data_IF_730955512113
#
_entry.id   IF_730955512113
#
_cell.length_a   1.000
_cell.length_b   1.000
_cell.length_c   1.000
_cell.angle_alpha   90.00
_cell.angle_beta   90.00
_cell.angle_gamma   90.00
#
_symmetry.space_group_name_H-M   'P 1'
#
loop_
_entity.id
_entity.type
_entity.pdbx_description
1 polymer ?
#
# COMPACT_ATOMS: atom_id res chain seq x y z
N UNK A 1 -10.96 61.45 25.43
CA UNK A 1 -9.84 61.89 24.20
C UNK A 1 -11.29 61.56 23.18
N UNK A 2 -11.52 62.43 22.12
CA UNK A 2 -12.60 62.66 21.41
C UNK A 2 -12.77 62.33 19.96
N UNK A 3 -13.85 61.67 19.15
CA UNK A 3 -13.99 61.79 17.78
C UNK A 3 -14.59 60.53 17.67
N UNK A 4 -16.06 60.04 16.55
CA UNK A 4 -16.36 60.83 15.67
C UNK A 4 -15.98 60.51 14.69
N UNK A 5 -16.44 59.73 13.40
CA UNK A 5 -17.44 60.38 12.78
C UNK A 5 -18.18 59.44 11.35
N UNK A 6 -19.12 58.85 11.48
CA UNK A 6 -20.28 58.88 10.15
C UNK A 6 -20.22 58.75 9.52
N UNK A 7 -21.39 57.93 8.41
CA UNK A 7 -21.54 58.11 6.78
C UNK A 7 -21.24 57.63 5.82
N UNK A 8 -21.48 56.99 4.92
CA UNK A 8 -23.03 57.07 4.09
C UNK A 8 -22.75 55.87 2.96
N UNK A 9 -23.85 55.04 2.83
CA UNK A 9 -24.72 54.75 1.70
C UNK A 9 -24.03 54.24 0.53
N UNK A 10 -25.23 52.80 0.26
CA UNK A 10 -25.79 52.60 -0.77
C UNK A 10 -24.87 51.87 -2.15
N UNK A 11 -25.35 50.92 -3.37
CA UNK A 11 -26.72 51.23 -3.19
C UNK A 11 -27.48 49.19 -3.50
N UNK A 12 -28.60 48.57 -3.60
CA UNK A 12 -29.40 47.74 -3.86
C UNK A 12 -29.53 47.67 -5.72
N UNK A 13 -28.72 46.53 -6.02
CA UNK A 13 -30.06 46.48 -7.36
C UNK A 13 -29.36 44.71 -7.75
N UNK A 14 -29.95 43.97 -7.51
CA UNK A 14 -31.13 42.84 -8.20
C UNK A 14 -30.36 42.56 -9.93
N UNK A 15 -30.20 41.38 -9.93
CA UNK A 15 -30.55 40.72 -11.61
C UNK A 15 -30.70 39.14 -11.31
N UNK A 16 -32.11 38.59 -11.27
CA UNK A 16 -32.70 38.21 -12.36
C UNK A 16 -32.00 36.90 -13.08
N UNK A 17 -32.82 35.39 -12.71
CA UNK A 17 -33.36 34.97 -12.77
C UNK A 17 -32.72 34.18 -14.23
N UNK A 18 -32.38 32.93 -14.26
CA UNK A 18 -32.62 31.83 -15.62
C UNK A 18 -31.90 31.06 -15.38
N UNK A 19 -32.28 29.37 -14.72
CA UNK A 19 -32.88 28.58 -15.57
C UNK A 19 -32.40 27.80 -16.69
N UNK A 20 -32.01 26.83 -16.76
CA UNK A 20 -32.49 25.63 -18.16
C UNK A 20 -31.20 25.14 -18.03
N UNK A 21 -30.84 23.88 -18.25
CA UNK A 21 -32.39 22.78 -18.80
C UNK A 21 -31.16 21.26 -18.80
N UNK A 22 -31.95 20.17 -18.55
CA UNK A 22 -31.62 19.10 -18.96
C UNK A 22 -30.61 19.09 -20.60
N UNK A 23 -29.84 18.49 -20.50
CA UNK A 23 -29.20 18.10 -22.18
C UNK A 23 -28.63 16.57 -21.73
N UNK A 24 -29.74 16.09 -22.59
CA UNK A 24 -29.33 14.12 -22.64
C UNK A 24 -28.85 14.29 -24.02
N UNK A 25 -27.59 14.01 -24.22
CA UNK A 25 -26.79 13.55 -25.39
C UNK A 25 -26.54 12.24 -25.31
N UNK A 26 -27.36 11.23 -25.86
CA UNK A 26 -27.13 10.12 -26.01
C UNK A 26 -25.66 10.43 -27.94
N UNK A 27 -25.14 9.94 -27.59
CA UNK A 27 -23.64 10.02 -28.93
C UNK A 27 -23.06 8.29 -28.87
N UNK A 28 -23.86 7.72 -29.17
CA UNK A 28 -22.98 6.66 -29.70
C UNK A 28 -22.02 6.46 -30.21
N UNK A 29 -20.75 6.18 -30.31
CA UNK A 29 -19.81 5.71 -30.95
C UNK A 29 -19.10 4.30 -30.58
N UNK A 30 -19.39 3.47 -31.51
CA UNK A 30 -19.08 1.91 -31.59
C UNK A 30 -17.01 2.31 -32.21
N UNK A 31 -16.55 2.41 -31.46
CA UNK A 31 -14.78 2.27 -31.61
C UNK A 31 -14.88 0.57 -31.15
N UNK A 32 -14.43 -0.47 -31.68
CA UNK A 32 -14.01 -1.61 -31.29
C UNK A 32 -12.09 -1.14 -31.23
N UNK A 33 -12.04 -0.78 -29.99
CA UNK A 33 -11.08 -0.61 -29.76
C UNK A 33 -10.99 -2.50 -29.04
N UNK A 34 -9.71 -3.28 -29.32
CA UNK A 34 -9.58 -4.40 -28.15
C UNK A 34 -8.52 -3.57 -27.21
N UNK A 35 -10.08 -3.27 -26.24
CA UNK A 35 -9.20 -3.33 -24.56
C UNK A 35 -8.58 -4.68 -24.54
N UNK A 36 -7.29 -4.59 -24.33
CA UNK A 36 -6.03 -4.87 -23.91
C UNK A 36 -6.65 -4.82 -22.34
N UNK A 37 -7.80 -5.69 -21.65
CA UNK A 37 -7.67 -5.59 -20.31
C UNK A 37 -6.47 -6.38 -19.87
N UNK A 38 -5.45 -5.23 -19.51
CA UNK A 38 -4.49 -5.64 -18.75
C UNK A 38 -4.81 -5.83 -17.53
N UNK A 39 -4.66 -6.97 -17.17
CA UNK A 39 -4.92 -7.42 -15.48
C UNK A 39 -5.08 -6.63 -14.55
N UNK A 40 -5.93 -5.82 -14.69
CA UNK A 40 -6.00 -4.58 -13.32
C UNK A 40 -5.29 -5.31 -11.99
N UNK A 41 -3.71 -4.84 -11.76
CA UNK A 41 -3.22 -5.08 -10.51
C UNK A 41 -4.10 -4.00 -9.23
N UNK A 42 -5.47 -4.67 -9.21
CA UNK A 42 -6.74 -4.36 -8.28
C UNK A 42 -6.93 -5.60 -7.35
N UNK A 43 -6.01 -5.85 -6.21
CA UNK A 43 -6.17 -6.92 -5.85
C UNK A 43 -5.20 -6.64 -4.53
N UNK A 44 -3.61 -6.49 -5.08
CA UNK A 44 -2.47 -6.26 -4.14
C UNK A 44 -2.75 -6.04 -2.71
N UNK A 45 -3.38 -4.81 -2.85
CA UNK A 45 -3.72 -4.36 -0.97
C UNK A 45 -4.40 -4.93 0.04
N UNK A 46 -5.02 -6.02 -0.53
CA UNK A 46 -5.54 -6.48 0.77
C UNK A 46 -4.75 -7.68 1.28
N UNK A 47 -3.61 -8.32 0.33
CA UNK A 47 -2.76 -9.19 0.36
C UNK A 47 -1.58 -9.05 1.59
N UNK A 48 -1.05 -9.79 2.26
CA UNK A 48 0.18 -9.32 3.23
C UNK A 48 1.21 -10.65 3.24
N UNK A 49 2.11 -10.40 3.55
CA UNK A 49 3.02 -11.13 4.16
C UNK A 49 3.02 -10.91 5.60
N UNK A 50 3.09 -12.10 6.39
CA UNK A 50 2.54 -12.42 7.44
C UNK A 50 3.87 -13.00 8.43
N UNK A 51 4.62 -12.59 9.41
CA UNK A 51 6.02 -13.18 10.09
C UNK A 51 5.29 -13.64 11.61
N UNK A 52 4.75 -14.48 12.52
CA UNK A 52 5.05 -15.19 13.43
C UNK A 52 6.83 -15.37 14.06
N UNK A 53 6.81 -14.51 14.97
CA UNK A 53 8.41 -14.88 15.47
C UNK A 53 8.49 -15.37 16.80
N UNK A 54 9.14 -16.42 16.84
CA UNK A 54 9.61 -17.25 18.13
C UNK A 54 11.03 -17.26 17.70
N UNK A 55 11.86 -16.36 17.29
CA UNK A 55 13.10 -17.18 16.99
C UNK A 55 13.70 -16.72 18.56
N UNK A 56 14.82 -16.72 18.92
CA UNK A 56 15.83 -16.23 19.63
C UNK A 56 16.91 -14.98 19.06
N UNK A 57 16.45 -14.25 18.38
CA UNK A 57 17.00 -13.14 18.34
C UNK A 57 16.57 -12.57 18.00
N UNK A 58 16.56 -10.82 17.87
CA UNK A 58 16.17 -9.53 16.91
C UNK A 58 15.76 -9.70 15.45
N UNK A 59 14.75 -9.80 15.04
CA UNK A 59 14.56 -9.84 13.74
C UNK A 59 14.39 -8.91 12.91
N UNK A 60 14.54 -8.23 11.35
CA UNK A 60 14.80 -7.24 10.92
C UNK A 60 14.02 -8.12 9.40
N UNK A 61 12.92 -7.55 9.08
CA UNK A 61 12.67 -7.38 7.40
C UNK A 61 12.42 -6.56 6.51
N UNK A 62 13.29 -6.78 5.82
CA UNK A 62 13.27 -5.95 4.85
C UNK A 62 12.56 -5.94 3.03
N UNK A 63 11.67 -5.30 2.63
CA UNK A 63 10.89 -5.83 1.40
C UNK A 63 10.77 -4.69 0.38
N UNK A 64 11.21 -5.58 -0.67
CA UNK A 64 12.03 -5.09 -2.20
C UNK A 64 10.12 -5.22 -3.00
N UNK A 65 9.48 -4.50 -3.49
CA UNK A 65 8.66 -4.47 -4.21
C UNK A 65 9.07 -5.34 -5.30
N UNK A 66 8.51 -5.73 -6.03
CA UNK A 66 8.66 -6.04 -7.76
C UNK A 66 7.28 -5.18 -8.36
N UNK A 67 7.28 -5.11 -9.26
CA UNK A 67 6.01 -4.40 -10.15
C UNK A 67 6.87 -3.39 -11.33
N UNK A 68 5.68 -2.00 -11.61
CA UNK A 68 5.81 -1.32 -12.62
C UNK A 68 7.23 -0.48 -12.28
N UNK A 69 7.75 0.34 -13.01
CA UNK A 69 8.69 1.33 -12.50
C UNK A 69 8.29 2.33 -11.57
N UNK A 70 8.97 2.86 -10.44
CA UNK A 70 8.67 3.21 -9.50
C UNK A 70 8.53 2.52 -7.96
N UNK A 71 8.24 1.63 -8.29
CA UNK A 71 7.45 0.44 -6.85
C UNK A 71 8.46 0.52 -6.04
N UNK A 72 10.02 0.59 -6.54
CA UNK A 72 11.04 0.41 -5.66
C UNK A 72 10.93 1.59 -4.45
N UNK A 73 10.38 2.73 -5.04
CA UNK A 73 10.24 3.97 -3.94
C UNK A 73 9.19 3.25 -2.69
N UNK A 74 8.57 2.47 -2.71
CA UNK A 74 7.76 1.88 -1.84
C UNK A 74 8.41 1.10 -0.97
N UNK A 75 10.06 0.23 -1.31
CA UNK A 75 10.35 -0.50 -0.46
C UNK A 75 11.05 0.11 1.11
N UNK A 76 11.20 -0.79 2.15
CA UNK A 76 11.17 -0.31 3.35
C UNK A 76 11.27 -1.66 3.99
N UNK A 77 12.42 -1.28 5.42
CA UNK A 77 12.13 -2.34 6.79
C UNK A 77 11.90 -1.98 7.46
N UNK A 78 11.39 -3.26 8.23
CA UNK A 78 10.98 -3.14 9.84
C UNK A 78 12.12 -3.61 10.52
N UNK A 79 12.46 -3.20 11.89
CA UNK A 79 13.45 -3.18 12.28
C UNK A 79 13.57 -3.50 14.05
N UNK A 80 13.93 -4.75 14.48
CA UNK A 80 14.29 -5.02 15.83
C UNK A 80 13.11 -5.42 16.84
N UNK A 81 12.56 -6.64 15.55
CA UNK A 81 11.32 -7.30 16.32
C UNK A 81 11.35 -8.45 17.32
N UNK A 82 11.34 -7.94 18.39
CA UNK A 82 11.56 -8.87 19.34
C UNK A 82 10.76 -10.38 19.17
N UNK A 83 11.73 -11.39 20.05
CA UNK A 83 10.41 -12.70 19.96
C UNK A 83 8.96 -12.63 20.48
N UNK A 84 8.36 -13.14 20.37
CA UNK A 84 7.11 -13.55 20.35
C UNK A 84 6.03 -12.29 19.85
N UNK A 85 6.36 -11.86 19.08
CA UNK A 85 6.05 -10.65 18.02
C UNK A 85 5.16 -11.30 16.69
N UNK A 86 4.55 -10.80 16.59
CA UNK A 86 4.09 -10.81 14.96
C UNK A 86 3.92 -9.30 14.10
N UNK A 87 3.93 -9.51 12.49
CA UNK A 87 3.90 -8.28 11.82
C UNK A 87 3.51 -8.47 10.64
N UNK A 88 3.31 -7.56 9.68
CA UNK A 88 2.51 -7.89 8.51
C UNK A 88 3.31 -6.94 7.36
N UNK A 89 3.70 -7.22 6.44
CA UNK A 89 3.99 -6.30 4.78
C UNK A 89 2.78 -6.35 3.80
N UNK A 90 2.21 -5.58 3.82
CA UNK A 90 1.01 -5.48 2.83
C UNK A 90 1.49 -5.15 1.53
N UNK A 91 0.94 -5.87 0.53
CA UNK A 91 1.85 -5.48 -1.12
C UNK A 91 0.80 -4.18 -1.41
N UNK A 92 2.17 -3.36 -2.05
CA UNK A 92 1.64 -2.25 -2.76
C UNK A 92 0.19 -2.55 -3.74
N UNK A 93 -0.82 -1.72 -4.41
CA UNK A 93 -1.60 -2.27 -5.44
C UNK A 93 -1.01 -2.40 -6.46
N UNK A 94 -0.06 -1.89 -6.90
CA UNK A 94 0.38 -2.49 -8.48
C UNK A 94 1.79 -3.61 -8.01
N UNK A 95 1.93 -3.93 -7.06
CA UNK A 95 2.64 -5.22 -6.58
C UNK A 95 2.52 -6.17 -7.55
N UNK A 96 3.52 -7.05 -8.07
CA UNK A 96 3.58 -8.29 -8.81
C UNK A 96 3.78 -9.24 -7.85
N UNK A 97 4.99 -8.88 -7.16
CA UNK A 97 5.58 -9.70 -5.93
C UNK A 97 6.54 -8.81 -5.06
N UNK A 98 7.46 -9.56 -4.35
CA UNK A 98 8.63 -9.14 -3.63
C UNK A 98 10.14 -9.68 -3.40
N UNK A 99 10.77 -9.34 -3.19
CA UNK A 99 12.12 -9.97 -2.16
C UNK A 99 11.34 -9.56 -0.57
N UNK A 100 11.63 -10.51 0.19
CA UNK A 100 11.62 -9.76 1.81
C UNK A 100 12.51 -10.96 2.22
N UNK A 101 13.29 -10.25 2.75
CA UNK A 101 15.00 -10.36 3.14
C UNK A 101 14.71 -10.52 4.62
N UNK A 102 15.07 -11.63 5.41
CA UNK A 102 14.84 -11.92 7.12
C UNK A 102 16.39 -11.51 7.34
N UNK A 103 16.45 -10.90 8.24
CA UNK A 103 17.78 -10.88 9.01
C UNK A 103 17.89 -11.15 10.28
N UNK A 104 18.98 -11.68 10.96
CA UNK A 104 19.05 -11.19 12.38
C UNK A 104 20.64 -11.65 12.80
N UNK A 105 21.13 -11.73 14.32
CA UNK A 105 22.46 -11.97 14.65
C UNK A 105 23.17 -12.73 13.43
N UNK A 106 23.91 -12.89 13.04
CA UNK A 106 25.03 -13.54 12.08
C UNK A 106 24.56 -14.48 11.06
N UNK A 107 22.67 -13.92 10.54
CA UNK A 107 22.40 -14.71 9.16
C UNK A 107 21.18 -13.55 9.00
N UNK A 108 21.13 -14.14 7.72
CA UNK A 108 19.85 -13.73 6.62
C UNK A 108 19.17 -14.65 5.94
N UNK A 109 17.95 -15.02 5.51
CA UNK A 109 17.20 -15.64 4.53
C UNK A 109 16.54 -14.93 3.60
N UNK A 110 16.55 -14.64 1.76
CA UNK A 110 15.93 -13.99 0.94
C UNK A 110 14.83 -14.87 0.95
N UNK A 111 13.60 -14.74 0.76
CA UNK A 111 12.52 -14.87 0.34
C UNK A 111 12.00 -14.63 -0.67
N UNK A 112 11.69 -15.02 -1.83
CA UNK A 112 11.13 -15.02 -3.44
C UNK A 112 9.99 -14.99 -3.26
N UNK A 113 8.67 -13.95 -3.44
CA UNK A 113 7.54 -14.25 -3.61
C UNK A 113 7.15 -13.45 -5.26
N UNK A 114 6.09 -14.15 -5.76
CA UNK A 114 6.07 -14.11 -6.98
C UNK A 114 4.61 -14.04 -7.26
N UNK A 115 3.61 -14.19 -6.27
CA UNK A 115 2.26 -14.11 -6.22
C UNK A 115 1.69 -13.11 -4.97
N UNK A 116 1.24 -11.97 -5.08
CA UNK A 116 1.12 -10.86 -5.11
C UNK A 116 0.13 -10.70 -4.74
N UNK A 117 -1.23 -11.35 -5.34
CA UNK A 117 -2.58 -11.63 -5.14
C UNK A 117 -2.89 -12.83 -4.15
N UNK A 118 -1.94 -13.29 -3.31
CA UNK A 118 -1.72 -14.47 -2.07
C UNK A 118 -1.25 -13.57 -1.16
N UNK A 119 -1.99 -14.45 0.08
CA UNK A 119 -1.27 -14.41 1.56
C UNK A 119 -0.16 -15.07 1.71
N UNK A 120 0.81 -14.58 2.22
CA UNK A 120 1.80 -15.66 2.20
C UNK A 120 2.23 -15.69 4.04
N UNK A 121 2.62 -16.24 4.48
CA UNK A 121 2.25 -16.24 6.27
C UNK A 121 3.60 -17.39 6.54
N UNK A 122 4.45 -16.65 7.03
CA UNK A 122 5.85 -17.68 7.52
C UNK A 122 6.08 -17.55 9.33
N UNK A 123 6.68 -18.79 9.50
CA UNK A 123 6.77 -18.81 10.87
C UNK A 123 8.14 -18.86 11.32
N UNK A 124 8.78 -17.79 12.32
CA UNK A 124 10.50 -17.72 12.49
C UNK A 124 10.82 -18.94 13.74
N UNK A 125 11.40 -19.73 13.64
CA UNK A 125 11.99 -20.34 15.09
C UNK A 125 13.41 -20.52 14.91
N UNK A 126 13.32 -21.49 16.42
CA UNK A 126 14.77 -21.97 16.55
C UNK A 126 16.15 -20.83 17.71
N UNK A 127 17.05 -20.89 17.72
CA UNK A 127 17.75 -19.99 18.55
C UNK A 127 19.04 -19.96 17.69
N UNK A 128 20.39 -18.56 18.35
CA UNK A 128 21.66 -18.35 17.58
C UNK A 128 22.17 -19.85 17.57
N UNK A 129 22.35 -20.62 18.51
CA UNK A 129 22.75 -22.12 18.63
C UNK A 129 22.31 -22.68 18.08
N UNK A 130 21.09 -23.28 17.94
CA UNK A 130 20.62 -24.30 17.11
C UNK A 130 20.57 -24.10 15.27
N UNK A 131 20.60 -22.65 14.89
CA UNK A 131 20.19 -22.08 13.97
C UNK A 131 18.57 -21.58 14.07
N UNK A 132 18.27 -20.32 13.17
CA UNK A 132 17.22 -19.57 13.12
C UNK A 132 16.55 -20.09 11.40
N UNK A 133 15.19 -20.48 11.83
CA UNK A 133 14.71 -20.80 10.41
C UNK A 133 13.59 -20.01 10.25
N UNK A 134 13.28 -20.06 9.06
CA UNK A 134 11.97 -19.63 8.13
C UNK A 134 11.26 -20.42 7.67
N UNK A 135 10.09 -20.74 8.30
CA UNK A 135 9.06 -21.46 7.48
C UNK A 135 8.12 -21.33 7.32
N UNK A 136 7.61 -21.64 5.60
CA UNK A 136 6.44 -21.43 4.99
C UNK A 136 5.32 -21.75 5.85
N UNK A 137 4.48 -21.62 6.08
CA UNK A 137 3.15 -21.84 6.94
C UNK A 137 2.16 -21.56 6.23
N UNK A 138 1.04 -22.46 6.56
CA UNK A 138 -0.82 -21.75 5.55
C UNK A 138 -0.66 -20.41 6.60
N UNK A 139 -1.38 -19.51 5.91
CA UNK A 139 -2.37 -18.77 6.53
C UNK A 139 -3.89 -19.51 6.72
#
# INVERSE_FOLDING_TARGET
MTGRTTREAGPRMRHTKRSSACGAAALGLALAGAVLTAPSAAAAADNYISFEHNAGSLIDTCYEWKGPAGIESKNYCQHDRPIGTSWKGFFPAEATGATVTVYWTGGSKPLYINEADKNRCFKLEGTLVSGIHVLDVNC
#
